data_IF_848464751286
#
_entry.id   IF_848464751286
#
_cell.length_a   1.000
_cell.length_b   1.000
_cell.length_c   1.000
_cell.angle_alpha   90.00
_cell.angle_beta   90.00
_cell.angle_gamma   90.00
#
_symmetry.space_group_name_H-M   'P 1'
#
loop_
_entity.id
_entity.type
_entity.pdbx_description
1 polymer ?
#
# COMPACT_ATOMS: atom_id res chain seq x y z
N UNK A 1 -30.97 10.78 54.36
CA UNK A 1 -31.47 10.05 53.82
C UNK A 1 -31.62 11.07 52.13
N UNK A 2 -30.60 10.30 51.22
CA UNK A 2 -30.26 10.44 49.72
C UNK A 2 -29.11 10.36 49.56
N UNK A 3 -28.90 9.01 49.69
CA UNK A 3 -28.01 8.28 49.05
C UNK A 3 -27.64 7.58 47.55
N UNK A 4 -29.12 7.84 46.65
CA UNK A 4 -29.51 7.30 45.76
C UNK A 4 -29.44 8.39 44.41
N UNK A 5 -28.31 8.86 44.19
CA UNK A 5 -28.76 9.34 42.67
C UNK A 5 -26.68 9.75 42.37
N UNK A 6 -26.31 8.84 41.89
CA UNK A 6 -24.91 8.80 41.86
C UNK A 6 -24.29 7.67 41.14
N UNK A 7 -25.40 6.78 40.08
CA UNK A 7 -24.40 5.47 39.38
C UNK A 7 -25.34 5.96 38.20
N UNK A 8 -25.16 6.73 36.98
CA UNK A 8 -25.24 6.93 35.67
C UNK A 8 -24.72 7.79 35.14
N UNK A 9 -23.80 6.93 34.25
CA UNK A 9 -22.78 7.66 33.15
C UNK A 9 -21.68 7.00 33.25
N UNK A 10 -21.77 5.62 32.79
CA UNK A 10 -20.01 5.25 32.49
C UNK A 10 -21.13 4.27 31.36
N UNK A 11 -21.27 4.52 30.08
CA UNK A 11 -21.18 3.60 29.04
C UNK A 11 -21.90 4.04 27.67
N UNK A 12 -20.96 4.25 27.03
CA UNK A 12 -20.96 5.23 25.96
C UNK A 12 -19.26 5.30 24.83
N UNK A 13 -18.56 4.84 25.47
CA UNK A 13 -17.27 4.87 24.81
C UNK A 13 -16.26 3.88 24.34
N UNK A 14 -16.98 2.70 24.12
CA UNK A 14 -16.56 1.49 23.26
C UNK A 14 -16.77 1.15 21.81
N UNK A 15 -17.31 1.89 21.61
CA UNK A 15 -18.49 1.46 19.85
C UNK A 15 -17.12 2.43 18.85
N UNK A 16 -16.34 3.38 19.29
CA UNK A 16 -15.94 4.70 18.09
C UNK A 16 -14.92 4.06 17.82
N UNK A 17 -13.53 3.00 18.30
CA UNK A 17 -12.46 2.46 18.11
C UNK A 17 -12.12 1.59 16.87
N UNK A 18 -13.49 0.98 16.54
CA UNK A 18 -13.58 -0.38 15.67
C UNK A 18 -13.49 0.35 14.04
N UNK A 19 -14.11 1.64 14.40
CA UNK A 19 -14.35 2.45 12.71
C UNK A 19 -13.27 2.91 11.84
N UNK A 20 -12.15 3.74 13.13
CA UNK A 20 -11.34 4.25 12.43
C UNK A 20 -10.19 3.28 11.76
N UNK A 21 -9.99 2.87 12.09
CA UNK A 21 -8.89 1.14 11.53
C UNK A 21 -9.38 0.88 10.14
N UNK A 22 -10.09 0.42 9.89
CA UNK A 22 -10.87 0.19 8.56
C UNK A 22 -10.92 1.60 7.52
N UNK A 23 -11.19 2.61 7.88
CA UNK A 23 -11.19 3.83 7.40
C UNK A 23 -9.87 3.94 7.05
N UNK A 24 -8.54 4.20 8.05
CA UNK A 24 -7.42 4.21 7.80
C UNK A 24 -6.68 3.42 6.73
N UNK A 25 -7.00 2.37 6.89
CA UNK A 25 -6.52 1.11 5.99
C UNK A 25 -6.67 1.31 4.40
N UNK A 26 -8.29 1.66 4.33
CA UNK A 26 -8.92 2.46 2.95
C UNK A 26 -7.94 3.66 2.22
N UNK A 27 -7.55 4.72 3.18
CA UNK A 27 -6.95 5.79 3.01
C UNK A 27 -5.54 5.36 2.70
N UNK A 28 -5.42 4.36 3.02
CA UNK A 28 -4.00 3.99 2.92
C UNK A 28 -3.47 3.72 2.01
N UNK A 29 -4.18 2.82 1.04
CA UNK A 29 -4.36 2.22 -0.22
C UNK A 29 -4.66 2.68 -1.49
N UNK A 30 -5.75 3.84 -1.09
CA UNK A 30 -6.02 4.76 -1.76
C UNK A 30 -4.66 6.07 -2.18
N UNK A 31 -4.30 6.36 -0.93
CA UNK A 31 -2.99 7.28 -1.31
C UNK A 31 -1.61 6.23 -1.70
N UNK A 32 -1.35 4.68 -1.46
CA UNK A 32 -0.57 3.92 -2.57
C UNK A 32 -0.92 4.24 -3.88
N UNK A 33 -2.12 4.12 -3.99
CA UNK A 33 -2.32 3.66 -5.84
C UNK A 33 -2.35 4.98 -5.75
N UNK A 34 -2.32 6.30 -5.62
CA UNK A 34 -2.22 7.63 -5.67
C UNK A 34 -0.88 7.92 -6.38
N UNK A 35 -0.01 7.18 -5.46
CA UNK A 35 1.53 7.69 -5.67
C UNK A 35 1.97 6.41 -7.04
N UNK A 36 1.64 5.26 -6.76
CA UNK A 36 1.86 4.69 -7.94
C UNK A 36 1.60 4.77 -9.37
N UNK A 37 0.64 5.65 -9.52
CA UNK A 37 0.19 6.11 -10.63
C UNK A 37 0.36 7.35 -11.13
N UNK A 38 0.64 8.09 -10.20
CA UNK A 38 1.56 9.63 -10.88
C UNK A 38 2.94 9.82 -10.80
N UNK A 39 2.78 10.57 -12.20
CA UNK A 39 4.27 10.80 -12.74
C UNK A 39 4.80 11.53 -11.80
N UNK A 40 4.06 12.79 -10.97
CA UNK A 40 4.96 13.54 -10.47
C UNK A 40 5.61 13.08 -8.39
N UNK A 41 4.92 11.82 -8.46
CA UNK A 41 5.24 11.42 -7.21
C UNK A 41 5.75 10.04 -7.48
N UNK A 42 5.57 8.37 -7.12
CA UNK A 42 6.29 7.64 -6.96
C UNK A 42 6.52 7.02 -8.93
N UNK A 43 5.14 7.34 -9.47
CA UNK A 43 4.97 6.64 -10.82
C UNK A 43 5.86 5.06 -11.47
N UNK A 44 5.06 4.68 -10.17
CA UNK A 44 5.64 3.10 -10.61
C UNK A 44 5.25 2.40 -11.62
N UNK A 45 4.28 3.15 -12.38
CA UNK A 45 3.61 2.76 -13.95
C UNK A 45 4.14 2.93 -14.80
N UNK A 46 4.89 3.98 -14.76
CA UNK A 46 6.13 4.15 -15.87
C UNK A 46 7.06 2.98 -15.73
N UNK A 47 7.26 1.85 -15.15
CA UNK A 47 7.89 0.57 -15.33
C UNK A 47 7.59 -0.44 -15.25
N UNK A 48 6.35 -0.19 -14.68
CA UNK A 48 5.46 -1.44 -14.33
C UNK A 48 3.97 -1.81 -14.33
N UNK A 49 3.73 -2.65 -14.92
CA UNK A 49 2.34 -3.29 -14.95
C UNK A 49 1.57 -4.15 -13.96
N UNK A 50 0.49 -4.18 -13.97
CA UNK A 50 0.11 -4.81 -12.78
C UNK A 50 -0.68 -6.26 -13.57
N UNK A 51 -0.96 -7.26 -13.15
CA UNK A 51 -1.58 -8.33 -13.40
C UNK A 51 -3.28 -8.33 -12.86
N UNK A 52 -3.76 -8.60 -13.67
CA UNK A 52 -5.25 -7.75 -13.49
C UNK A 52 -6.07 -6.36 -13.27
N UNK A 53 -5.25 -5.85 -13.27
CA UNK A 53 -5.63 -4.41 -13.77
C UNK A 53 -5.29 -3.71 -15.14
N UNK A 54 -6.09 -2.86 -15.25
CA UNK A 54 -6.04 -1.85 -16.23
C UNK A 54 -5.50 -0.50 -16.00
N UNK A 55 -4.35 -0.40 -16.38
CA UNK A 55 -3.22 1.12 -16.28
C UNK A 55 -3.00 1.77 -17.27
N UNK A 56 -3.25 3.01 -17.05
CA UNK A 56 -3.26 4.21 -18.05
C UNK A 56 -1.63 3.74 -18.50
N UNK A 57 -1.13 2.92 -19.56
CA UNK A 57 0.40 2.94 -20.21
C UNK A 57 0.86 2.75 -19.52
N UNK A 58 1.29 1.64 -19.02
CA UNK A 58 1.87 1.13 -18.27
C UNK A 58 3.34 0.90 -18.89
N UNK A 59 4.46 1.25 -18.45
CA UNK A 59 5.96 0.76 -19.15
C UNK A 59 5.93 -1.25 -18.98
N UNK A 60 6.95 -1.19 -18.96
CA UNK A 60 8.05 -2.69 -19.18
C UNK A 60 9.40 -3.13 -19.09
N UNK A 61 9.83 -1.48 -18.53
CA UNK A 61 11.01 -1.72 -17.81
C UNK A 61 11.42 -2.61 -16.77
N UNK A 62 10.53 -2.38 -15.69
CA UNK A 62 10.05 -3.54 -14.65
C UNK A 62 9.11 -4.33 -14.93
N UNK A 63 9.32 -5.81 -13.92
CA UNK A 63 8.85 -6.71 -14.12
C UNK A 63 7.05 -6.50 -13.78
N UNK A 64 6.05 -7.50 -14.34
CA UNK A 64 4.47 -7.42 -14.14
C UNK A 64 4.86 -7.65 -12.68
N UNK A 65 3.61 -6.85 -12.25
CA UNK A 65 3.53 -6.82 -10.66
C UNK A 65 2.36 -7.91 -10.43
N UNK A 66 2.40 -8.89 -9.75
CA UNK A 66 1.55 -10.27 -9.39
C UNK A 66 1.85 -10.72 -8.03
N UNK A 67 0.47 -11.44 -7.26
CA UNK A 67 0.66 -12.02 -6.15
C UNK A 67 1.44 -12.01 -5.20
N UNK A 68 1.54 -10.13 -5.11
CA UNK A 68 2.07 -9.02 -4.00
C UNK A 68 1.56 -8.97 -2.27
N UNK A 69 0.25 -9.45 -2.56
CA UNK A 69 -0.44 -9.65 -1.45
C UNK A 69 0.41 -11.02 0.02
N UNK A 70 0.93 -11.88 -0.66
CA UNK A 70 1.38 -13.34 -0.04
C UNK A 70 3.37 -12.52 0.26
N UNK A 71 3.94 -11.33 -0.04
CA UNK A 71 4.97 -11.24 0.11
C UNK A 71 5.03 -9.98 1.29
N UNK A 72 6.32 -10.54 2.15
CA UNK A 72 6.59 -9.70 3.76
C UNK A 72 6.88 -8.55 3.29
N UNK A 73 6.16 -7.78 3.80
CA UNK A 73 6.01 -6.02 3.69
C UNK A 73 7.43 -5.79 3.91
N UNK A 74 8.61 -6.26 5.03
CA UNK A 74 9.43 -5.63 4.62
C UNK A 74 10.46 -6.11 3.55
N UNK A 75 10.43 -7.04 2.95
CA UNK A 75 11.12 -7.61 1.73
C UNK A 75 10.46 -6.39 0.40
N UNK A 76 9.08 -6.26 0.18
CA UNK A 76 8.45 -5.08 -0.29
C UNK A 76 9.27 -3.33 -0.31
N UNK A 77 9.57 -3.67 1.26
CA UNK A 77 10.24 -1.55 1.85
C UNK A 77 11.33 -1.99 1.29
N UNK A 78 11.86 -2.97 1.71
CA UNK A 78 13.70 -2.50 0.81
C UNK A 78 13.63 -2.54 -0.44
N UNK A 79 12.75 -3.23 -1.42
CA UNK A 79 12.49 -3.01 -2.81
C UNK A 79 12.60 -1.63 -3.54
N UNK A 80 11.64 -1.21 -2.66
CA UNK A 80 10.97 0.76 -2.51
C UNK A 80 12.35 1.29 -2.56
N UNK A 81 12.92 1.09 -1.03
CA UNK A 81 13.35 2.26 -0.60
C UNK A 81 15.05 2.23 -1.07
N UNK A 82 15.43 0.63 -1.42
CA UNK A 82 17.00 0.82 -1.74
C UNK A 82 16.96 -0.48 -2.63
N UNK A 83 16.68 -1.00 -3.92
CA UNK A 83 16.64 -2.24 -4.93
C UNK A 83 17.48 -2.19 -5.32
N UNK A 84 19.34 -1.52 -4.85
CA UNK A 84 20.42 -2.02 -5.27
C UNK A 84 21.13 -3.03 -4.13
N UNK A 85 20.51 -2.87 -2.61
CA UNK A 85 20.97 -3.86 -1.87
C UNK A 85 20.94 -5.19 -2.38
N UNK A 86 19.99 -5.80 -2.66
CA UNK A 86 19.83 -6.90 -3.56
C UNK A 86 19.85 -7.26 -4.79
N UNK A 87 19.70 -6.09 -5.55
CA UNK A 87 20.43 -6.22 -7.18
C UNK A 87 21.04 -4.97 -7.50
N UNK A 88 22.77 -4.85 -7.22
CA UNK A 88 23.38 -3.67 -7.67
C UNK A 88 23.47 -3.00 -8.89
N UNK A 89 22.84 -3.57 -10.32
CA UNK A 89 22.49 -3.70 -11.18
C UNK A 89 21.21 -2.91 -11.63
N UNK A 90 19.99 -2.87 -10.03
CA UNK A 90 18.61 -1.95 -10.86
C UNK A 90 18.86 -0.93 -11.64
N UNK A 91 18.01 -0.89 -12.36
CA UNK A 91 17.34 0.11 -12.98
C UNK A 91 16.38 0.93 -12.16
N UNK A 92 15.34 0.68 -11.08
CA UNK A 92 14.57 0.74 -10.29
C UNK A 92 15.13 2.30 -9.35
N UNK A 93 15.39 3.09 -9.50
CA UNK A 93 15.16 4.42 -8.37
C UNK A 93 15.58 3.83 -7.38
N UNK A 94 16.02 4.12 -5.72
CA UNK A 94 16.06 3.85 -4.73
C UNK A 94 15.11 4.94 -4.12
N UNK A 95 14.31 5.28 -4.04
CA UNK A 95 13.30 6.19 -3.79
C UNK A 95 13.09 6.24 -2.03
N UNK A 96 13.58 5.26 -1.51
CA UNK A 96 13.78 5.82 0.14
C UNK A 96 14.78 6.56 0.61
N UNK A 97 16.16 5.71 -0.21
CA UNK A 97 17.45 6.79 0.19
C UNK A 97 17.67 7.83 -0.52
N UNK A 98 16.82 7.71 -1.71
CA UNK A 98 17.48 8.94 -2.61
C UNK A 98 16.30 10.36 -2.02
N UNK A 99 15.14 10.36 -0.93
CA UNK A 99 14.22 10.75 -0.26
C UNK A 99 13.20 11.26 -0.99
N UNK A 100 12.94 10.07 -2.06
CA UNK A 100 12.18 10.50 -3.33
C UNK A 100 10.78 10.26 -3.07
N UNK A 101 10.49 9.20 -2.15
CA UNK A 101 9.60 9.16 -1.06
C UNK A 101 9.96 8.89 0.18
N UNK A 102 8.74 9.38 1.41
CA UNK A 102 8.99 8.91 2.70
C UNK A 102 8.67 7.72 2.89
N UNK A 103 9.31 7.34 4.42
CA UNK A 103 8.38 5.88 5.13
C UNK A 103 6.70 6.09 5.06
N UNK A 104 6.29 7.26 5.45
CA UNK A 104 5.03 6.68 5.36
C UNK A 104 4.49 6.59 3.88
N UNK A 105 5.11 7.39 3.15
CA UNK A 105 4.48 6.66 1.59
C UNK A 105 5.24 5.58 0.82
N UNK A 106 5.78 5.02 1.03
CA UNK A 106 6.58 4.10 0.56
C UNK A 106 5.41 2.73 1.64
N UNK A 107 5.20 3.05 2.85
CA UNK A 107 4.20 2.25 3.30
C UNK A 107 2.60 2.02 2.95
N UNK A 108 2.68 3.48 2.65
CA UNK A 108 1.18 3.84 1.30
C UNK A 108 1.39 2.92 0.19
N UNK A 109 2.31 2.77 -0.43
CA UNK A 109 2.57 2.27 -1.53
C UNK A 109 2.70 1.00 -0.80
N UNK A 110 2.79 0.17 -0.02
CA UNK A 110 2.85 -1.29 0.00
C UNK A 110 1.52 -1.64 0.39
N UNK A 111 1.09 -0.81 1.05
CA UNK A 111 -0.65 -1.13 1.26
C UNK A 111 -1.64 -1.46 0.08
N UNK A 112 -1.28 -0.56 -1.14
CA UNK A 112 -1.75 -1.10 -2.81
C UNK A 112 -1.26 -1.81 -3.05
N UNK A 113 0.08 -2.22 -2.71
CA UNK A 113 0.53 -3.69 -3.44
C UNK A 113 0.59 -4.74 -2.62
N UNK A 114 0.12 -4.56 -1.67
CA UNK A 114 -0.65 -6.02 -1.05
C UNK A 114 -2.21 -5.94 -1.21
N UNK A 115 -2.90 -5.31 -2.38
CA UNK A 115 -3.99 -6.08 -2.64
C UNK A 115 -3.82 -6.31 -4.17
N UNK A 116 -2.95 -6.83 -4.53
CA UNK A 116 -2.26 -7.72 -5.54
C UNK A 116 -2.06 -8.89 -5.18
N UNK A 117 -3.45 -9.48 -5.63
CA UNK A 117 -3.57 -11.02 -5.98
C UNK A 117 -3.20 -12.01 -7.18
N UNK A 118 -2.95 -13.22 -6.87
CA UNK A 118 -3.32 -13.79 -8.00
C UNK A 118 -4.05 -13.69 -9.05
N UNK A 119 -4.17 -12.85 -10.63
CA UNK A 119 -5.09 -13.00 -11.18
C UNK A 119 -5.14 -14.58 -11.42
N UNK A 120 -5.99 -15.46 -11.22
CA UNK A 120 -6.73 -16.59 -11.99
C UNK A 120 -6.66 -16.20 -13.29
N UNK A 121 -5.95 -16.59 -14.35
CA UNK A 121 -6.60 -16.33 -16.20
C UNK A 121 -7.67 -17.05 -15.86
N UNK A 122 -8.76 -16.77 -15.65
CA UNK A 122 -10.16 -17.40 -16.16
C UNK A 122 -9.78 -17.95 -17.17
N UNK A 123 -9.25 -18.71 -17.85
CA UNK A 123 -9.73 -19.49 -19.18
C UNK A 123 -10.70 -18.99 -19.80
N UNK A 124 -11.32 -18.64 -20.11
CA UNK A 124 -12.65 -18.80 -20.80
C UNK A 124 -12.26 -20.06 -22.20
N UNK A 125 -13.19 -21.11 -21.94
CA UNK A 125 -13.30 -22.33 -22.70
C UNK A 125 -14.61 -21.45 -23.50
#
# INVERSE_FOLDING_TARGET
MNVIKKILTITAISGLLAVNSFASDEELVKKGEKIFNTNTLGNCVACHAINGKTLDGPGSMGPVLQALSSWPEEALYEKIYDPNTTNPISAMPAFGKNGWLSDDEIKAVIAYLKTINYSTFAHKT
#
